data_IF_310872763702
#
_entry.id   IF_310872763702
#
_cell.length_a   1.000
_cell.length_b   1.000
_cell.length_c   1.000
_cell.angle_alpha   90.00
_cell.angle_beta   90.00
_cell.angle_gamma   90.00
#
_symmetry.space_group_name_H-M   'P 1'
#
loop_
_entity.id
_entity.type
_entity.pdbx_description
1 polymer ?
#
# COMPACT_ATOMS: atom_id res chain seq x y z
N UNK A 1 19.91 -5.14 -2.87
CA UNK A 1 19.11 -5.75 -2.24
C UNK A 1 18.33 -4.56 -1.80
N UNK A 2 18.28 -3.43 -0.96
CA UNK A 2 17.03 -2.55 -0.62
C UNK A 2 16.29 -1.99 -1.57
N UNK A 3 16.73 -1.54 -2.59
CA UNK A 3 15.93 -1.20 -4.02
C UNK A 3 14.75 -2.05 -4.66
N UNK A 4 15.89 -3.81 -5.27
CA UNK A 4 15.06 -4.83 -5.15
C UNK A 4 13.77 -5.00 -3.90
N UNK A 5 14.23 -5.14 -3.05
CA UNK A 5 12.90 -5.11 -1.57
C UNK A 5 12.20 -4.02 -2.07
N UNK A 6 12.32 -2.70 -2.00
CA UNK A 6 11.61 -2.07 -2.24
C UNK A 6 10.64 -1.90 -3.66
N UNK A 7 11.01 -2.30 -4.87
CA UNK A 7 10.54 -2.69 -5.36
C UNK A 7 9.21 -4.16 -5.99
N UNK A 8 10.31 -4.93 -5.33
CA UNK A 8 9.17 -6.33 -4.91
C UNK A 8 7.96 -5.85 -3.99
N UNK A 9 8.44 -5.20 -2.60
CA UNK A 9 7.37 -4.63 -1.77
C UNK A 9 5.89 -3.60 -2.81
N UNK A 10 6.68 -2.71 -3.27
CA UNK A 10 5.82 -2.42 -4.13
C UNK A 10 4.74 -2.94 -5.07
N UNK A 11 5.02 -3.51 -5.69
CA UNK A 11 4.50 -4.23 -6.53
C UNK A 11 3.71 -5.48 -5.88
N UNK A 12 4.13 -6.03 -4.97
CA UNK A 12 3.40 -7.18 -3.72
C UNK A 12 2.34 -6.85 -3.11
N UNK A 13 2.06 -5.22 -2.78
CA UNK A 13 0.86 -4.36 -2.25
C UNK A 13 -0.17 -4.63 -3.14
N UNK A 14 0.30 -5.00 -4.63
CA UNK A 14 -1.23 -5.26 -5.37
C UNK A 14 -2.06 -6.28 -5.34
N UNK A 15 -1.04 -7.42 -4.71
CA UNK A 15 -1.74 -8.52 -4.52
C UNK A 15 -3.03 -8.33 -3.94
N UNK A 16 -3.62 -7.66 -3.57
CA UNK A 16 -5.00 -7.94 -2.75
C UNK A 16 -5.96 -6.81 -3.47
N UNK A 17 -5.37 -6.21 -4.65
CA UNK A 17 -6.53 -5.90 -5.82
C UNK A 17 -7.29 -6.96 -6.04
N UNK A 18 -8.72 -6.43 -5.98
CA UNK A 18 -9.75 -7.85 -6.72
C UNK A 18 -9.96 -8.27 -7.94
N UNK A 19 -9.38 -6.93 -8.77
CA UNK A 19 -8.99 -6.98 -10.60
C UNK A 19 -7.48 -6.23 -11.07
N UNK A 20 -7.02 -6.39 -11.79
CA UNK A 20 -5.95 -5.46 -12.49
C UNK A 20 -6.72 -4.06 -12.88
N UNK A 21 -7.56 -4.15 -13.33
CA UNK A 21 -8.33 -2.82 -13.87
C UNK A 21 -8.30 -2.00 -12.70
N UNK A 22 -8.02 -2.32 -11.39
CA UNK A 22 -8.31 -1.51 -10.25
C UNK A 22 -6.54 -1.13 -9.43
N UNK A 23 -5.40 -1.70 -10.51
CA UNK A 23 -4.15 -1.67 -9.74
C UNK A 23 -3.91 0.06 -10.83
N UNK A 24 -3.65 1.07 -9.64
CA UNK A 24 -3.28 2.26 -10.37
C UNK A 24 -1.56 2.93 -9.44
N UNK A 25 -0.84 3.20 -10.14
CA UNK A 25 0.37 3.94 -8.98
C UNK A 25 -0.18 5.14 -8.43
N UNK A 26 0.37 4.97 -7.35
CA UNK A 26 -0.21 6.22 -6.36
C UNK A 26 0.98 6.21 -5.32
N UNK A 27 1.22 7.98 -5.21
CA UNK A 27 2.42 8.57 -3.98
C UNK A 27 2.22 7.86 -2.54
N UNK A 28 1.12 7.24 -2.41
CA UNK A 28 0.77 6.72 -0.93
C UNK A 28 1.32 5.47 -0.56
N UNK A 29 1.17 4.72 -2.13
CA UNK A 29 2.13 3.26 -2.62
C UNK A 29 3.62 3.20 -1.95
N UNK A 30 4.15 4.16 -2.62
CA UNK A 30 5.13 4.83 -2.96
C UNK A 30 5.82 4.96 -1.30
N UNK A 31 4.93 6.14 -0.54
CA UNK A 31 5.45 6.10 0.96
C UNK A 31 5.14 4.83 1.89
N UNK A 32 4.40 3.76 1.64
CA UNK A 32 3.97 2.75 2.18
C UNK A 32 5.18 2.22 2.12
N UNK A 33 5.96 1.32 0.81
CA UNK A 33 6.78 0.83 0.85
C UNK A 33 7.71 1.46 0.77
N UNK A 34 8.48 2.57 1.49
CA UNK A 34 9.16 2.71 1.58
C UNK A 34 8.97 2.99 3.31
N UNK A 35 8.51 3.16 3.98
CA UNK A 35 7.91 3.02 5.23
C UNK A 35 7.98 1.49 5.69
N UNK A 36 7.80 0.50 4.82
CA UNK A 36 7.92 -0.51 5.63
C UNK A 36 9.30 -1.30 5.36
N UNK A 37 9.85 -1.37 3.88
CA UNK A 37 11.48 -1.50 3.59
C UNK A 37 12.58 -0.66 5.02
N UNK A 38 12.24 0.75 5.12
CA UNK A 38 13.39 1.44 6.06
C UNK A 38 13.70 0.68 7.68
N UNK A 39 12.07 0.21 7.88
CA UNK A 39 12.67 -0.41 9.46
C UNK A 39 13.11 -1.96 9.71
N UNK A 40 13.09 -2.81 7.78
CA UNK A 40 13.53 -3.73 7.84
C UNK A 40 15.34 -3.77 7.51
N UNK A 41 15.27 -2.81 6.93
CA UNK A 41 17.17 -2.25 6.46
C UNK A 41 17.50 -1.93 7.88
N UNK A 42 16.86 -1.17 9.42
CA UNK A 42 17.59 -1.03 10.26
C UNK A 42 17.28 -2.31 11.15
N UNK A 43 16.42 -3.34 11.37
CA UNK A 43 15.96 -4.73 11.97
C UNK A 43 17.70 -5.51 11.52
N UNK A 44 17.70 -5.76 9.78
CA UNK A 44 18.22 -6.23 9.45
C UNK A 44 20.26 -5.95 9.79
N UNK A 45 20.35 -4.52 9.89
CA UNK A 45 21.38 -4.11 10.40
C UNK A 45 22.03 -4.51 12.00
N UNK A 46 20.85 -4.37 12.73
CA UNK A 46 21.17 -4.35 14.02
C UNK A 46 21.36 -5.78 14.21
N UNK A 47 20.52 -6.29 13.65
CA UNK A 47 20.34 -8.10 14.06
C UNK A 47 21.99 -9.09 13.44
N UNK A 48 21.96 -8.61 12.34
CA UNK A 48 23.04 -8.89 11.39
C UNK A 48 24.54 -8.23 11.51
N UNK A 49 24.75 -7.04 12.24
CA UNK A 49 25.41 -6.16 12.92
C UNK A 49 26.90 -6.90 12.32
N UNK A 50 27.30 -7.94 12.87
CA UNK A 50 28.82 -8.87 12.54
C UNK A 50 29.22 -9.34 11.47
N UNK A 51 27.84 -9.69 10.36
CA UNK A 51 28.02 -10.09 8.99
C UNK A 51 28.85 -8.95 7.72
N UNK A 52 28.42 -8.09 8.47
CA UNK A 52 28.58 -6.41 7.16
C UNK A 52 30.14 -5.85 7.99
N UNK A 53 31.08 -6.08 6.91
CA UNK A 53 32.41 -6.20 7.59
C UNK A 53 32.79 -4.60 8.00
N UNK A 54 32.05 -3.39 6.70
CA UNK A 54 32.41 -2.58 7.16
C UNK A 54 31.46 -1.41 7.93
N UNK A 55 31.80 -1.63 8.99
CA UNK A 55 31.14 -0.83 10.37
C UNK A 55 30.76 0.80 10.18
N UNK A 56 31.72 1.36 9.11
CA UNK A 56 31.39 3.10 8.83
C UNK A 56 29.84 2.68 7.93
N UNK A 57 30.28 1.96 6.83
CA UNK A 57 29.20 2.14 6.36
C UNK A 57 27.68 1.62 6.75
N UNK A 58 27.77 0.18 7.40
CA UNK A 58 26.50 -0.11 8.27
C UNK A 58 26.00 1.27 9.20
N UNK A 59 26.82 1.96 10.14
CA UNK A 59 26.61 3.24 10.91
C UNK A 59 25.66 4.20 9.91
N UNK A 60 26.04 4.00 8.54
CA UNK A 60 25.32 5.08 7.63
C UNK A 60 24.46 5.01 7.64
N UNK A 61 24.02 3.52 6.77
CA UNK A 61 22.82 3.17 6.19
C UNK A 61 22.15 2.94 7.22
N UNK A 62 21.94 2.72 8.74
CA UNK A 62 21.34 2.76 9.61
C UNK A 62 20.58 4.30 10.11
N UNK A 63 21.70 5.11 9.96
CA UNK A 63 21.38 6.38 10.24
C UNK A 63 20.11 6.89 9.28
N UNK A 64 20.71 6.86 7.68
CA UNK A 64 19.64 6.71 6.67
C UNK A 64 18.43 6.03 6.76
N UNK A 65 18.01 4.64 7.09
CA UNK A 65 17.03 3.85 7.28
C UNK A 65 16.13 4.79 8.39
N UNK A 66 17.12 4.96 9.41
CA UNK A 66 15.76 5.95 10.74
C UNK A 66 15.31 7.26 9.77
N UNK A 67 16.00 8.30 9.62
CA UNK A 67 16.00 8.99 9.00
C UNK A 67 14.36 8.62 7.95
N UNK A 68 15.15 7.63 6.60
CA UNK A 68 14.09 7.51 5.84
C UNK A 68 12.51 6.97 6.43
N UNK A 69 12.50 6.16 7.59
CA UNK A 69 11.55 5.66 8.07
C UNK A 69 10.74 6.63 9.04
N UNK A 70 11.27 7.84 9.65
CA UNK A 70 10.93 9.10 9.97
C UNK A 70 10.26 9.96 8.74
N UNK A 71 10.46 10.00 7.63
CA UNK A 71 10.71 11.09 6.92
C UNK A 71 9.16 10.28 5.92
N UNK A 72 9.10 9.17 5.69
CA UNK A 72 7.86 8.35 4.72
C UNK A 72 6.78 8.76 6.45
N UNK A 73 7.12 7.54 7.53
CA UNK A 73 6.03 8.11 8.44
C UNK A 73 5.28 9.82 8.10
N UNK A 74 6.12 10.63 8.53
CA UNK A 74 5.51 11.63 8.23
C UNK A 74 4.91 12.24 6.59
N UNK A 75 5.34 12.20 5.96
CA UNK A 75 4.87 11.93 4.17
C UNK A 75 3.24 11.44 4.35
N UNK A 76 3.20 10.39 4.64
CA UNK A 76 2.25 9.46 5.05
C UNK A 76 1.14 9.64 5.79
N UNK A 77 1.61 10.25 6.45
CA UNK A 77 0.30 11.21 7.85
C UNK A 77 0.48 12.06 7.41
N UNK A 78 1.04 13.03 6.74
CA UNK A 78 0.89 14.11 6.56
C UNK A 78 -0.61 14.03 5.05
N UNK A 79 -0.25 12.97 4.26
CA UNK A 79 -0.71 13.07 2.80
C UNK A 79 0.03 14.32 1.61
N UNK A 80 1.40 14.26 1.93
CA UNK A 80 2.43 15.44 1.24
C UNK A 80 2.20 14.96 -0.08
N UNK A 81 2.18 15.98 -0.86
CA UNK A 81 1.99 15.82 -2.56
C UNK A 81 1.05 14.61 -3.14
N UNK A 82 -0.14 14.31 -2.30
CA UNK A 82 -1.14 13.90 -2.29
C UNK A 82 -2.78 14.52 -3.23
N UNK A 83 -2.30 14.97 -3.93
CA UNK A 83 -3.19 15.63 -5.52
C UNK A 83 -4.51 14.82 -5.06
N UNK A 84 -5.75 14.96 -5.75
CA UNK A 84 -7.27 15.29 -5.64
C UNK A 84 -7.10 13.22 -6.28
N UNK A 85 -5.98 13.46 -7.85
CA UNK A 85 -5.97 12.43 -8.72
C UNK A 85 -4.92 11.71 -7.88
N UNK A 86 -4.00 11.81 -7.57
CA UNK A 86 -3.74 10.95 -5.98
C UNK A 86 -4.03 9.77 -5.21
N UNK A 87 -5.16 11.05 -4.32
CA UNK A 87 -6.33 10.20 -3.89
C UNK A 87 -7.54 9.39 -4.30
N UNK A 88 -7.44 9.79 -5.23
CA UNK A 88 -8.17 8.82 -6.18
C UNK A 88 -7.62 7.48 -6.50
N UNK A 89 -6.74 7.63 -7.26
CA UNK A 89 -5.78 6.57 -7.48
C UNK A 89 -5.06 5.59 -6.61
N UNK A 90 -4.89 6.04 -5.51
CA UNK A 90 -4.61 5.15 -4.11
C UNK A 90 -5.92 4.68 -3.66
N UNK A 91 -7.42 5.27 -3.48
CA UNK A 91 -8.64 4.73 -2.67
C UNK A 91 -9.20 3.19 -3.91
N UNK A 92 -8.92 3.59 -4.95
CA UNK A 92 -9.49 2.35 -6.08
C UNK A 92 -8.65 1.19 -5.72
N UNK A 93 -7.35 0.93 -5.21
CA UNK A 93 -6.87 -0.49 -5.23
C UNK A 93 -6.96 -0.60 -3.28
N UNK A 94 -7.08 0.41 -2.75
CA UNK A 94 -7.67 0.11 -1.41
C UNK A 94 -8.87 -0.50 -1.92
N UNK A 95 -9.81 0.26 -1.82
CA UNK A 95 -11.18 -0.25 -1.63
C UNK A 95 -11.55 -1.64 -2.14
N UNK A 96 -10.93 -1.70 -3.30
CA UNK A 96 -10.49 -3.24 -4.13
C UNK A 96 -10.09 -4.47 -3.52
N UNK A 97 -9.30 -4.08 -2.60
CA UNK A 97 -9.27 -5.02 -1.50
C UNK A 97 -10.07 -5.42 -0.19
N UNK A 98 -10.82 -4.29 0.34
CA UNK A 98 -12.18 -4.57 0.92
C UNK A 98 -13.10 -5.36 0.34
N UNK A 99 -12.83 -5.17 -1.39
CA UNK A 99 -14.13 -5.57 -2.13
C UNK A 99 -13.85 -7.46 -2.45
N UNK A 100 -12.35 -7.64 -2.55
CA UNK A 100 -11.79 -8.88 -2.54
C UNK A 100 -11.86 -9.58 -1.41
N UNK A 101 -11.67 -9.29 -0.21
CA UNK A 101 -11.84 -9.74 1.00
C UNK A 101 -13.34 -9.84 1.68
N UNK A 102 -13.92 -9.22 1.38
CA UNK A 102 -15.76 -9.24 1.19
C UNK A 102 -16.36 -11.09 0.48
N UNK A 103 -15.60 -10.66 -0.66
CA UNK A 103 -16.01 -11.55 -2.02
C UNK A 103 -15.14 -12.76 -2.03
N UNK A 104 -14.30 -13.01 -0.63
CA UNK A 104 -13.49 -14.62 -0.03
C UNK A 104 -14.30 -15.08 1.30
N UNK A 105 -14.88 -14.49 2.02
CA UNK A 105 -15.30 -14.35 3.23
C UNK A 105 -16.49 -15.06 2.76
N UNK A 106 -16.37 -16.95 3.36
CA UNK A 106 -17.03 -17.30 3.98
C UNK A 106 -17.59 -17.34 5.37
N UNK A 107 -18.81 -17.35 5.60
CA UNK A 107 -19.05 -17.25 7.30
C UNK A 107 -20.78 -17.77 7.53
N UNK A 108 -20.99 -18.54 8.46
CA UNK A 108 -22.17 -18.65 8.73
C UNK A 108 -22.81 -17.91 9.68
N UNK A 109 -22.14 -16.38 10.05
CA UNK A 109 -22.99 -15.47 10.86
C UNK A 109 -23.58 -14.40 9.83
N UNK A 110 -24.80 -14.30 10.23
CA UNK A 110 -25.84 -13.69 9.22
C UNK A 110 -25.54 -12.28 9.20
N UNK A 111 -24.81 -11.32 10.37
CA UNK A 111 -24.39 -10.03 10.31
C UNK A 111 -23.42 -9.67 9.69
N UNK A 112 -22.22 -10.79 9.67
CA UNK A 112 -21.02 -10.46 8.90
C UNK A 112 -21.60 -10.37 7.41
N UNK A 113 -22.15 -11.57 6.88
CA UNK A 113 -22.65 -11.77 5.61
C UNK A 113 -23.48 -10.02 4.96
N UNK A 114 -24.20 -9.32 6.12
CA UNK A 114 -25.08 -8.59 5.78
C UNK A 114 -24.12 -7.11 5.81
N UNK A 115 -22.86 -7.30 6.54
CA UNK A 115 -22.14 -6.08 6.57
C UNK A 115 -21.25 -6.63 5.03
N UNK A 116 -20.71 -7.66 4.93
CA UNK A 116 -19.75 -7.89 3.67
C UNK A 116 -20.77 -7.47 2.37
N UNK A 117 -21.48 -7.97 2.46
CA UNK A 117 -22.86 -7.09 1.07
C UNK A 117 -22.39 -5.86 1.08
N UNK A 118 -23.01 -5.18 2.26
CA UNK A 118 -23.18 -3.93 2.13
C UNK A 118 -21.83 -3.29 1.94
N UNK A 119 -20.48 -3.22 2.35
CA UNK A 119 -19.50 -3.54 1.93
C UNK A 119 -18.79 -3.28 0.90
N UNK A 120 -19.09 -4.28 -0.39
CA UNK A 120 -19.21 -4.80 -1.47
C UNK A 120 -19.77 -3.77 -2.65
N UNK A 121 -21.20 -3.67 -2.20
CA UNK A 121 -21.85 -2.39 -3.15
C UNK A 121 -21.42 -1.40 -2.69
N UNK A 122 -21.39 -0.89 -1.61
CA UNK A 122 -20.92 0.54 -1.57
C UNK A 122 -19.45 0.89 -1.89
N UNK A 123 -18.57 0.15 -1.70
CA UNK A 123 -17.05 0.42 -2.23
C UNK A 123 -17.26 -0.09 -3.55
N UNK A 124 -17.71 -0.48 -4.76
CA UNK A 124 -18.43 -0.61 -5.95
C UNK A 124 -18.35 0.25 -6.89
N UNK A 125 -19.57 1.01 -5.92
CA UNK A 125 -20.24 2.22 -6.40
C UNK A 125 -18.93 3.17 -6.80
N UNK A 126 -18.15 3.60 -5.03
CA UNK A 126 -17.39 4.23 -4.86
C UNK A 126 -16.13 4.32 -5.77
N UNK A 127 -15.48 3.11 -6.24
CA UNK A 127 -14.35 2.79 -7.28
C UNK A 127 -14.94 3.27 -8.35
N UNK A 128 -16.20 3.26 -9.13
CA UNK A 128 -17.08 3.43 -10.44
C UNK A 128 -16.86 5.19 -10.08
N UNK A 129 -17.20 5.95 -9.28
CA UNK A 129 -16.85 7.44 -8.48
C UNK A 129 -16.00 7.58 -9.58
N UNK A 130 -14.66 7.31 -8.41
CA UNK A 130 -13.49 7.66 -8.68
C UNK A 130 -12.38 7.50 -10.23
N UNK A 131 -13.08 6.35 -10.26
CA UNK A 131 -13.00 6.35 -11.98
C UNK A 131 -13.31 7.55 -13.21
N UNK A 132 -14.71 7.10 -12.50
CA UNK A 132 -15.32 8.63 -13.32
C UNK A 132 -14.66 10.02 -13.35
N UNK A 133 -14.16 10.54 -11.93
CA UNK A 133 -13.43 11.55 -11.64
C UNK A 133 -12.11 11.26 -11.98
N UNK A 134 -11.80 10.10 -12.90
CA UNK A 134 -10.20 9.84 -13.44
C UNK A 134 -10.44 10.44 -15.24
N UNK A 135 -11.36 10.53 -15.07
CA UNK A 135 -11.80 10.90 -16.77
C UNK A 135 -11.72 8.97 -17.59
N UNK A 136 -11.98 8.26 -16.74
CA UNK A 136 -12.14 6.47 -17.22
C UNK A 136 -13.58 6.34 -17.38
N UNK A 137 -13.87 4.86 -18.22
CA UNK A 137 -15.15 4.45 -17.94
C UNK A 137 -15.28 3.88 -17.03
N UNK A 138 -16.64 3.37 -16.37
CA UNK A 138 -16.95 2.73 -15.70
C UNK A 138 -16.60 1.27 -16.09
N UNK A 139 -16.12 0.30 -14.93
CA UNK A 139 -15.84 -1.27 -15.42
C UNK A 139 -17.23 -2.02 -15.79
N UNK A 140 -17.53 -2.71 -16.91
CA UNK A 140 -18.66 -3.33 -17.47
C UNK A 140 -18.46 -4.57 -16.09
N UNK A 141 -19.84 -4.45 -15.82
CA UNK A 141 -20.02 -5.56 -14.45
C UNK A 141 -19.98 -6.98 -15.10
#
# INVERSE_FOLDING_TARGET
MIVLSFLAMYALMYAMVDRFANVYNNVNQFYMAGLMVAPMLVIELVLMWHMYPDRKINSVLLAIGVIAGIAFWCLIRQQAAVSESQFYRSMIPHHAGAILMCEQRKTDSADVARLCGEIIKSQKAEVAQMKVRLGEAPDAE
#
